data_IF_952270248913
#
_entry.id   IF_952270248913
#
_cell.length_a   1.000
_cell.length_b   1.000
_cell.length_c   1.000
_cell.angle_alpha   90.00
_cell.angle_beta   90.00
_cell.angle_gamma   90.00
#
_symmetry.space_group_name_H-M   'P 1'
#
loop_
_entity.id
_entity.type
_entity.pdbx_description
1 polymer ?
#
# COMPACT_ATOMS: atom_id res chain seq x y z
N UNK A 1 0.43 70.94 7.22
CA UNK A 1 0.34 69.86 7.94
C UNK A 1 -0.18 68.71 7.53
N UNK A 2 -0.37 67.76 6.94
CA UNK A 2 -0.50 66.86 6.12
C UNK A 2 -0.87 65.73 7.27
N UNK A 3 -2.16 65.65 7.72
CA UNK A 3 -2.23 64.17 8.95
C UNK A 3 -2.64 63.28 7.80
N UNK A 4 -1.27 62.67 8.02
CA UNK A 4 -1.20 61.40 7.13
C UNK A 4 -2.29 60.63 7.67
N UNK A 5 -3.26 59.25 7.22
CA UNK A 5 -4.09 58.98 7.75
C UNK A 5 -3.48 57.57 7.79
N UNK A 6 -3.40 57.22 8.77
CA UNK A 6 -2.79 55.90 9.40
C UNK A 6 -3.80 54.86 9.38
N UNK A 7 -4.19 54.38 7.68
CA UNK A 7 -4.84 53.21 7.39
C UNK A 7 -4.31 52.01 8.86
N UNK A 8 -5.34 52.27 9.71
CA UNK A 8 -5.22 50.88 10.32
C UNK A 8 -5.71 49.69 9.82
N UNK A 9 -4.55 48.95 9.11
CA UNK A 9 -4.89 47.67 8.46
C UNK A 9 -5.09 46.84 10.00
N UNK A 10 -6.70 46.35 10.47
CA UNK A 10 -7.21 45.36 11.05
C UNK A 10 -6.85 44.58 10.79
N UNK A 11 -6.10 43.82 11.74
CA UNK A 11 -5.68 41.99 10.65
C UNK A 11 -7.42 41.22 11.31
N UNK A 12 -7.91 41.28 9.58
CA UNK A 12 -9.16 40.63 9.32
C UNK A 12 -9.10 39.72 10.34
N UNK A 13 -10.12 39.49 10.83
CA UNK A 13 -10.75 38.53 12.01
C UNK A 13 -11.01 37.04 10.78
N UNK A 14 -10.37 36.76 10.26
CA UNK A 14 -10.12 35.25 9.42
C UNK A 14 -9.56 34.15 10.12
N UNK A 15 -10.41 33.52 11.24
CA UNK A 15 -9.75 32.40 11.81
C UNK A 15 -9.96 31.31 10.62
N UNK A 16 -9.36 31.40 9.76
CA UNK A 16 -9.15 30.19 8.91
C UNK A 16 -7.47 30.15 8.91
N UNK A 17 -7.34 28.93 9.52
CA UNK A 17 -5.70 28.39 9.98
C UNK A 17 -5.07 28.26 8.22
N UNK A 18 -3.73 28.93 7.99
CA UNK A 18 -2.94 29.21 7.08
C UNK A 18 -3.11 27.66 6.35
N UNK A 19 -3.89 27.02 4.77
CA UNK A 19 -3.42 25.93 4.84
C UNK A 19 -1.93 25.70 3.72
N UNK A 20 -1.79 24.65 3.13
CA UNK A 20 -0.47 24.55 2.76
C UNK A 20 -0.43 24.48 1.24
N UNK A 21 -1.79 24.30 0.89
CA UNK A 21 -2.42 24.65 -0.72
C UNK A 21 -2.22 25.99 -1.21
N UNK A 22 -2.67 26.88 0.06
CA UNK A 22 -2.70 28.49 -0.02
C UNK A 22 -1.43 29.05 -0.43
N UNK A 23 -0.12 28.33 0.26
CA UNK A 23 0.90 29.03 0.17
C UNK A 23 2.34 28.11 -0.85
N UNK A 24 1.65 26.61 -1.26
CA UNK A 24 2.41 26.29 -2.21
C UNK A 24 1.10 25.31 -2.93
N UNK A 25 1.99 24.61 -4.29
CA UNK A 25 1.30 23.64 -4.98
C UNK A 25 1.72 22.53 -4.15
N UNK A 26 0.41 21.48 -4.08
CA UNK A 26 0.28 20.57 -3.10
C UNK A 26 -0.76 19.67 -4.69
N UNK A 27 -0.38 17.94 -4.09
CA UNK A 27 -1.45 17.49 -4.94
C UNK A 27 -2.56 17.16 -4.44
N UNK A 28 -3.40 16.73 -5.01
CA UNK A 28 -4.85 16.83 -5.29
C UNK A 28 -5.21 15.24 -4.21
N UNK A 29 -4.79 14.76 -3.88
CA UNK A 29 -4.39 13.45 -3.03
C UNK A 29 -4.05 13.33 -1.75
N UNK A 30 -3.04 14.75 -1.53
CA UNK A 30 -2.78 15.14 -0.22
C UNK A 30 -3.50 14.83 0.90
N UNK A 31 -3.24 14.10 2.08
CA UNK A 31 -4.16 13.83 3.48
C UNK A 31 -4.77 15.21 3.71
N UNK A 32 -5.55 15.45 4.59
CA UNK A 32 -6.20 16.38 5.05
C UNK A 32 -5.41 17.02 5.84
N UNK A 33 -5.06 16.21 7.19
CA UNK A 33 -3.67 16.15 7.96
C UNK A 33 -2.61 17.11 7.52
N UNK A 34 -2.18 16.73 6.50
CA UNK A 34 -0.98 17.73 5.61
C UNK A 34 -1.15 19.01 5.61
N UNK A 35 -2.42 19.19 4.64
CA UNK A 35 -2.87 20.47 4.28
C UNK A 35 -3.32 21.66 5.36
N UNK A 36 -3.82 21.01 6.31
CA UNK A 36 -3.94 21.68 7.73
C UNK A 36 -3.26 21.50 8.94
N UNK A 37 -1.90 22.26 9.08
CA UNK A 37 -1.20 21.83 9.95
C UNK A 37 -1.38 21.96 11.33
N UNK A 38 -2.43 22.93 11.68
CA UNK A 38 -2.99 23.45 12.97
C UNK A 38 -4.09 22.19 13.40
N UNK A 39 -4.01 20.92 12.85
CA UNK A 39 -4.47 19.80 13.27
C UNK A 39 -3.49 19.15 14.14
N UNK A 40 -2.30 19.13 13.99
CA UNK A 40 -1.50 19.09 14.74
C UNK A 40 -1.28 19.31 16.28
N UNK A 41 -1.68 18.31 17.14
CA UNK A 41 -1.80 18.92 18.95
C UNK A 41 -0.32 17.97 19.45
N UNK A 42 -0.17 19.09 20.37
CA UNK A 42 0.73 18.04 21.59
C UNK A 42 1.85 18.70 21.03
N UNK A 43 2.22 19.39 19.97
CA UNK A 43 3.71 20.26 20.41
C UNK A 43 3.21 21.78 21.11
N UNK A 44 3.77 21.86 22.27
CA UNK A 44 3.69 22.87 23.29
C UNK A 44 4.46 22.66 23.92
N UNK A 45 5.45 23.48 24.35
CA UNK A 45 6.58 24.18 25.07
C UNK A 45 5.42 23.59 26.87
N UNK A 46 5.58 22.42 27.11
CA UNK A 46 5.22 22.47 28.52
C UNK A 46 5.42 23.46 29.36
N UNK A 47 4.88 24.13 30.58
CA UNK A 47 4.93 25.48 31.10
C UNK A 47 5.90 25.00 32.09
N UNK A 48 7.16 24.88 32.31
CA UNK A 48 8.27 24.55 32.92
C UNK A 48 8.95 25.70 33.28
N UNK A 49 9.77 25.82 34.45
CA UNK A 49 10.34 26.73 35.48
C UNK A 49 11.60 26.79 34.25
N UNK A 50 11.69 28.11 34.24
CA UNK A 50 13.06 28.83 33.13
C UNK A 50 14.01 28.29 33.51
N UNK A 51 14.68 27.94 34.79
CA UNK A 51 15.63 27.51 35.42
C UNK A 51 16.00 25.62 35.24
N UNK A 52 14.92 25.51 35.26
CA UNK A 52 14.87 24.20 35.44
C UNK A 52 14.20 23.32 33.42
N UNK A 53 15.16 23.54 32.89
CA UNK A 53 15.21 23.03 31.34
C UNK A 53 15.86 22.04 31.43
N UNK A 54 15.57 21.04 30.18
CA UNK A 54 16.56 20.26 29.43
C UNK A 54 16.54 20.31 28.17
N UNK A 55 17.68 20.04 27.59
CA UNK A 55 17.67 19.31 26.28
C UNK A 55 16.57 18.89 25.60
N UNK A 56 16.28 17.70 26.28
CA UNK A 56 14.95 16.95 25.67
C UNK A 56 13.72 17.63 25.59
N UNK A 57 13.38 18.56 26.56
CA UNK A 57 12.46 19.44 26.45
C UNK A 57 11.79 20.37 25.07
N UNK A 58 13.21 20.78 24.06
CA UNK A 58 13.53 21.32 23.08
C UNK A 58 12.61 20.83 21.93
N UNK A 59 12.84 18.96 21.74
CA UNK A 59 12.34 18.27 20.89
C UNK A 59 10.63 17.87 20.86
N UNK A 60 9.77 18.08 19.96
CA UNK A 60 8.78 18.59 20.51
C UNK A 60 7.75 19.93 20.75
N UNK A 61 8.33 20.31 21.29
CA UNK A 61 8.32 21.75 21.82
C UNK A 61 7.90 22.73 20.72
N UNK A 62 8.15 22.63 19.15
CA UNK A 62 7.37 23.39 18.69
C UNK A 62 6.59 22.78 17.98
N UNK A 63 5.86 23.37 17.26
CA UNK A 63 3.92 23.06 16.17
C UNK A 63 4.68 23.06 14.80
N UNK A 64 4.15 22.38 13.78
CA UNK A 64 4.65 22.29 12.48
C UNK A 64 3.82 23.05 11.80
N UNK A 65 4.28 24.10 11.19
CA UNK A 65 3.73 25.05 10.12
C UNK A 65 3.69 24.73 8.87
N UNK A 66 3.15 25.27 7.95
CA UNK A 66 2.85 25.25 6.26
C UNK A 66 4.12 24.92 5.44
N UNK A 67 4.96 25.39 5.95
CA UNK A 67 6.75 25.60 5.59
C UNK A 67 7.55 23.77 5.65
N UNK A 68 7.07 23.16 6.74
CA UNK A 68 7.56 21.80 7.08
C UNK A 68 6.45 20.62 6.87
N UNK A 69 5.21 21.56 5.97
CA UNK A 69 4.38 20.26 5.39
C UNK A 69 4.68 19.56 4.26
N UNK A 70 4.61 18.31 4.22
CA UNK A 70 4.92 17.99 2.40
C UNK A 70 4.28 18.19 1.56
N UNK A 71 4.19 18.66 0.34
CA UNK A 71 3.44 18.82 -0.59
C UNK A 71 2.86 17.92 -1.44
N UNK A 72 3.26 16.59 -1.39
CA UNK A 72 2.92 14.84 -1.60
C UNK A 72 3.31 13.96 -0.98
N UNK A 73 2.46 13.18 -0.47
CA UNK A 73 2.29 11.38 0.00
C UNK A 73 2.24 10.85 -0.27
N UNK A 74 2.95 9.35 -0.82
CA UNK A 74 2.83 8.43 -1.49
C UNK A 74 2.87 7.43 -0.28
N UNK A 75 2.12 7.31 0.70
CA UNK A 75 1.30 6.37 1.31
C UNK A 75 1.45 4.75 0.68
N UNK A 76 1.58 4.04 1.54
CA UNK A 76 1.46 2.56 1.08
C UNK A 76 -0.17 1.96 1.71
N UNK A 77 -0.57 1.71 0.86
CA UNK A 77 -2.22 1.06 1.34
C UNK A 77 -2.22 -0.51 1.24
N UNK A 78 -1.81 -0.91 2.47
CA UNK A 78 -1.97 -2.57 3.22
C UNK A 78 -3.11 -3.33 3.26
N UNK A 79 -4.49 -2.42 3.36
CA UNK A 79 -5.47 -3.19 3.23
C UNK A 79 -5.92 -4.52 2.70
N UNK A 80 -5.19 -4.84 1.92
CA UNK A 80 -5.86 -6.03 0.17
C UNK A 80 -5.11 -7.18 1.22
N UNK A 81 -3.98 -6.97 1.48
CA UNK A 81 -3.16 -7.64 2.40
C UNK A 81 -2.72 -8.21 3.41
N UNK A 82 -3.61 -7.06 4.55
CA UNK A 82 -3.69 -7.17 5.90
C UNK A 82 -4.32 -8.43 6.46
N UNK A 83 -5.51 -8.92 5.88
CA UNK A 83 -6.56 -10.16 5.92
C UNK A 83 -5.68 -11.67 5.64
N UNK A 84 -4.48 -11.05 4.43
CA UNK A 84 -3.47 -12.43 4.35
C UNK A 84 -2.41 -12.52 5.35
N UNK A 85 -1.88 -11.51 5.87
CA UNK A 85 -0.95 -11.08 7.05
C UNK A 85 -1.28 -11.85 8.25
N UNK A 86 -3.28 -12.08 8.42
CA UNK A 86 -3.56 -12.67 9.84
C UNK A 86 -3.78 -13.54 9.79
N UNK A 87 -3.51 -14.24 7.96
CA UNK A 87 -3.75 -15.67 8.48
C UNK A 87 -2.83 -17.02 8.37
N UNK A 88 -1.61 -16.34 8.45
CA UNK A 88 -0.19 -16.27 8.78
C UNK A 88 0.12 -17.88 7.32
N UNK A 89 1.10 -18.77 7.16
CA UNK A 89 1.68 -19.38 6.01
C UNK A 89 0.86 -20.51 5.76
N UNK A 90 0.42 -19.91 4.40
CA UNK A 90 -0.34 -20.76 3.34
C UNK A 90 0.06 -22.72 3.74
N UNK A 91 -0.86 -23.41 3.81
CA UNK A 91 -0.39 -24.81 3.84
C UNK A 91 -1.37 -25.75 3.20
N UNK A 92 -1.07 -26.13 1.66
CA UNK A 92 -1.59 -27.10 1.21
C UNK A 92 -2.04 -28.65 1.88
N UNK A 93 -3.35 -28.89 2.13
CA UNK A 93 -3.94 -29.60 2.39
C UNK A 93 -5.08 -30.82 1.59
N UNK A 94 -4.90 -30.30 0.16
CA UNK A 94 -5.65 -30.72 -0.77
C UNK A 94 -5.07 -31.94 -1.21
N UNK A 95 -5.37 -33.55 -1.67
CA UNK A 95 -5.70 -34.42 -2.36
C UNK A 95 -5.35 -34.55 -3.57
N UNK A 96 -4.48 -35.30 -4.42
CA UNK A 96 -4.04 -35.37 -6.06
C UNK A 96 -4.88 -35.94 -6.89
N UNK A 97 -6.42 -35.69 -7.15
CA UNK A 97 -7.59 -35.53 -7.72
C UNK A 97 -7.17 -35.94 -9.33
N UNK A 98 -6.38 -35.40 -9.86
CA UNK A 98 -6.34 -35.43 -11.22
C UNK A 98 -6.16 -36.55 -11.91
N UNK A 99 -6.97 -37.09 -12.57
CA UNK A 99 -7.31 -37.98 -13.67
C UNK A 99 -6.07 -37.74 -14.62
N UNK A 100 -5.28 -39.03 -14.93
CA UNK A 100 -4.12 -38.94 -16.15
C UNK A 100 -4.72 -38.75 -17.11
N UNK A 101 -3.95 -37.62 -17.77
CA UNK A 101 -4.13 -37.03 -19.36
C UNK A 101 -3.06 -37.83 -20.01
N UNK A 102 -3.14 -38.72 -21.12
CA UNK A 102 -2.17 -39.05 -21.57
C UNK A 102 -2.38 -38.77 -22.93
N UNK A 103 -1.49 -38.03 -23.67
CA UNK A 103 -1.62 -37.47 -24.81
C UNK A 103 -1.86 -38.43 -25.84
N UNK A 104 -1.55 -39.88 -25.71
CA UNK A 104 -1.83 -41.13 -26.44
C UNK A 104 -3.21 -41.69 -26.33
N UNK A 105 -3.78 -41.28 -25.04
CA UNK A 105 -5.02 -42.12 -24.64
C UNK A 105 -5.93 -41.09 -25.30
N UNK A 106 -6.83 -41.57 -26.53
CA UNK A 106 -7.93 -40.80 -26.78
C UNK A 106 -9.58 -40.95 -25.36
N UNK A 107 -10.45 -40.05 -25.92
CA UNK A 107 -11.07 -39.69 -24.41
C UNK A 107 -11.74 -40.99 -24.14
N UNK A 108 -11.69 -41.86 -24.89
CA UNK A 108 -11.89 -43.45 -24.19
C UNK A 108 -11.20 -44.64 -24.07
N UNK A 109 -10.11 -43.95 -23.41
CA UNK A 109 -9.05 -45.16 -22.79
C UNK A 109 -9.35 -44.36 -21.66
N UNK A 110 -9.57 -44.98 -20.70
CA UNK A 110 -9.23 -45.25 -18.83
C UNK A 110 -8.23 -45.68 -18.78
N UNK A 111 -7.30 -45.06 -17.55
CA UNK A 111 -5.59 -45.85 -17.55
C UNK A 111 -6.38 -46.68 -16.19
N UNK A 112 -6.10 -47.87 -16.74
CA UNK A 112 -6.68 -48.59 -15.70
C UNK A 112 -5.25 -49.01 -15.11
N UNK A 113 -4.82 -48.57 -13.44
CA UNK A 113 -3.74 -49.26 -13.29
C UNK A 113 -2.98 -49.90 -13.43
N UNK A 114 -3.11 -50.99 -13.94
CA UNK A 114 -2.58 -52.10 -14.40
C UNK A 114 -1.82 -52.12 -15.67
N UNK A 115 -2.03 -51.23 -16.53
CA UNK A 115 -1.85 -51.62 -17.98
C UNK A 115 0.38 -50.80 -17.81
N UNK A 116 0.29 -50.55 -16.80
CA UNK A 116 2.31 -50.12 -16.92
C UNK A 116 3.16 -50.85 -17.23
N UNK A 117 2.47 -52.45 -17.91
CA UNK A 117 4.21 -52.97 -18.49
C UNK A 117 2.62 -53.66 -20.59
N UNK A 118 2.30 -53.09 -20.91
CA UNK A 118 2.13 -52.95 -22.67
C UNK A 118 2.91 -52.41 -23.54
N UNK A 119 3.87 -52.26 -23.37
CA UNK A 119 4.32 -51.80 -24.49
C UNK A 119 4.03 -53.18 -26.28
N UNK A 120 3.12 -52.36 -26.36
CA UNK A 120 2.55 -52.31 -27.56
C UNK A 120 3.54 -52.44 -28.82
N UNK A 121 4.40 -54.49 -29.03
CA UNK A 121 4.69 -54.13 -30.56
C UNK A 121 4.30 -54.24 -31.77
N UNK A 122 4.06 -52.50 -31.90
CA UNK A 122 3.30 -51.99 -33.70
C UNK A 122 4.61 -51.97 -34.43
N UNK A 123 5.44 -53.07 -34.29
CA UNK A 123 5.81 -53.05 -35.94
C UNK A 123 6.23 -54.69 -36.42
N UNK A 124 5.27 -55.32 -36.91
CA UNK A 124 5.17 -55.98 -37.80
C UNK A 124 4.44 -55.67 -39.63
N UNK A 125 5.23 -55.35 -39.90
CA UNK A 125 4.88 -54.58 -41.61
C UNK A 125 5.97 -55.84 -42.82
N UNK A 126 5.25 -56.75 -42.54
CA UNK A 126 5.78 -57.71 -43.72
C UNK A 126 5.34 -59.22 -43.94
N UNK A 127 4.04 -59.32 -44.40
CA UNK A 127 3.90 -60.69 -44.98
C UNK A 127 2.69 -60.13 -46.09
N UNK A 128 2.26 -59.73 -47.44
CA UNK A 128 1.17 -59.87 -48.13
C UNK A 128 1.22 -61.08 -48.87
N UNK A 129 -0.09 -61.43 -49.25
CA UNK A 129 -0.28 -62.66 -49.76
C UNK A 129 0.03 -62.46 -51.20
N UNK A 130 0.63 -64.16 -51.68
CA UNK A 130 1.70 -64.09 -52.98
C UNK A 130 0.27 -65.10 -53.56
N UNK A 131 -0.09 -64.57 -54.93
CA UNK A 131 -0.80 -64.81 -56.33
C UNK A 131 0.46 -64.99 -57.52
#
# INVERSE_FOLDING_TARGET
>A
MDSENYVETHPSDYNEAMKTSDVYKVDKNLPKRFNNPDCFQGYSTKKNHPFYQTSSQIYGSKRPTVHEMPTTFNGSYRKFSEHMLKSGMFRDNGFNTSIEKSKITGHDTIPMFQDRINFNYAYDSGNGPRN
#
